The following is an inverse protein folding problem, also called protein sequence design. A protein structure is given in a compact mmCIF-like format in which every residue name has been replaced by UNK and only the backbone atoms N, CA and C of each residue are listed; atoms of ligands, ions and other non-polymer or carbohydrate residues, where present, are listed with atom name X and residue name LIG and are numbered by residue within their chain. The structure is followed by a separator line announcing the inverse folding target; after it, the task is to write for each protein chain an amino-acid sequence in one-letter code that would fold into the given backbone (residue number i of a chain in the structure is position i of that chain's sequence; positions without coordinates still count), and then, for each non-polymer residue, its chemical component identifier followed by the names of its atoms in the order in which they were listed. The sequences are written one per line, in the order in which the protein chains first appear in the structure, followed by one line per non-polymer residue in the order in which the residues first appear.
data_IF_045766948329
#
_entry.id   IF_045766948329
#
_cell.length_a   1.000
_cell.length_b   1.000
_cell.length_c   1.000
_cell.angle_alpha   90.00
_cell.angle_beta   90.00
_cell.angle_gamma   90.00
#
_symmetry.space_group_name_H-M   'P 1'
#
loop_
_entity.id
_entity.type
_entity.pdbx_description
1 polymer ?
#
# COMPACT_ATOMS: atom_id res chain seq x y z
N UNK A 1 21.73 27.32 14.72
CA UNK A 1 22.06 25.98 15.71
C UNK A 1 23.50 25.78 15.64
N UNK A 2 24.19 25.66 16.85
CA UNK A 2 25.51 24.95 16.80
C UNK A 2 25.55 23.20 16.78
N UNK A 3 26.86 22.92 15.41
CA UNK A 3 26.99 21.51 15.73
C UNK A 3 26.98 20.66 16.31
N UNK A 4 26.83 21.03 17.78
CA UNK A 4 27.45 19.85 18.98
C UNK A 4 25.95 19.96 19.00
N UNK A 5 24.65 20.35 19.02
CA UNK A 5 23.20 19.78 19.29
C UNK A 5 22.56 18.70 18.56
N UNK A 6 23.38 18.46 17.53
CA UNK A 6 22.96 17.20 16.62
C UNK A 6 23.75 15.98 16.65
N UNK A 7 24.42 15.54 17.67
CA UNK A 7 25.58 14.76 18.64
C UNK A 7 24.44 13.56 19.52
N UNK A 8 24.13 12.48 19.08
CA UNK A 8 23.05 11.22 19.31
C UNK A 8 23.80 10.79 20.25
N UNK A 9 23.39 10.43 21.48
CA UNK A 9 23.93 9.72 22.28
C UNK A 9 23.09 8.02 22.52
N UNK A 10 24.46 7.31 22.36
CA UNK A 10 23.52 5.81 22.06
C UNK A 10 22.83 5.06 23.28
N UNK A 11 21.60 4.56 23.39
CA UNK A 11 20.90 4.27 24.33
C UNK A 11 21.79 4.04 25.54
N UNK A 12 22.46 2.90 25.39
CA UNK A 12 23.40 2.30 26.65
C UNK A 12 24.72 3.52 27.37
N UNK A 13 25.11 4.83 26.91
CA UNK A 13 25.65 5.52 27.32
C UNK A 13 24.61 6.87 27.68
N UNK A 14 23.69 7.15 27.65
CA UNK A 14 22.61 7.77 28.37
C UNK A 14 23.09 8.04 29.86
N UNK A 15 23.48 9.48 29.86
CA UNK A 15 23.01 9.34 31.89
C UNK A 15 21.63 9.64 31.95
N UNK A 16 20.58 8.22 31.97
CA UNK A 16 19.10 8.95 31.99
C UNK A 16 18.46 9.77 33.79
N UNK A 17 19.20 9.22 34.80
CA UNK A 17 19.24 10.21 36.12
C UNK A 17 19.35 11.42 35.90
N UNK A 18 20.64 12.15 35.05
CA UNK A 18 20.81 13.43 34.56
C UNK A 18 19.44 13.93 33.97
N UNK A 19 18.61 13.12 32.92
CA UNK A 19 17.87 13.90 32.23
C UNK A 19 16.30 13.34 33.03
N UNK A 20 16.12 12.57 33.57
CA UNK A 20 15.30 12.53 34.89
C UNK A 20 15.27 13.77 35.57
N UNK A 21 16.37 13.99 36.30
CA UNK A 21 15.86 15.47 36.74
C UNK A 21 15.94 16.81 36.04
N UNK A 22 16.46 16.95 34.83
CA UNK A 22 16.20 17.97 33.62
C UNK A 22 14.84 18.01 33.21
N UNK A 23 14.18 17.18 33.71
CA UNK A 23 12.85 17.17 32.55
C UNK A 23 11.74 16.86 33.64
N UNK A 24 12.05 16.95 34.92
CA UNK A 24 11.25 16.54 36.13
C UNK A 24 10.05 18.12 36.16
N UNK A 25 8.83 17.39 35.74
CA UNK A 25 7.44 18.65 35.84
C UNK A 25 7.44 19.60 34.63
N UNK A 26 7.84 18.49 33.67
CA UNK A 26 7.89 19.23 32.50
C UNK A 26 7.13 18.45 31.24
N UNK A 27 6.35 18.85 30.61
CA UNK A 27 5.41 18.12 29.68
C UNK A 27 6.55 17.93 28.58
N UNK A 28 6.36 16.90 28.15
CA UNK A 28 7.28 16.05 27.29
C UNK A 28 6.57 15.61 25.81
N UNK A 29 7.60 15.44 24.88
CA UNK A 29 7.58 14.70 23.26
C UNK A 29 8.56 13.88 23.24
N UNK A 30 8.51 12.92 22.92
CA UNK A 30 9.70 12.33 22.10
C UNK A 30 9.30 12.19 20.85
N UNK A 31 10.37 12.84 19.89
CA UNK A 31 9.72 12.89 18.47
C UNK A 31 11.08 12.03 18.05
N UNK A 32 10.88 10.99 17.35
CA UNK A 32 11.06 9.56 16.70
C UNK A 32 11.46 9.83 15.19
N UNK A 33 12.45 9.84 14.99
CA UNK A 33 12.63 9.71 13.14
C UNK A 33 12.79 8.09 13.21
N UNK A 34 12.13 7.67 12.15
CA UNK A 34 12.07 6.32 11.83
C UNK A 34 13.07 5.53 10.80
N UNK A 35 13.82 5.23 10.64
CA UNK A 35 14.90 4.10 9.46
C UNK A 35 14.23 2.59 9.89
N UNK A 36 15.73 1.90 9.07
CA UNK A 36 15.08 0.96 9.27
C UNK A 36 15.42 0.35 10.25
N UNK A 37 17.06 0.50 10.14
CA UNK A 37 17.60 -0.21 11.78
C UNK A 37 18.40 0.82 12.80
N UNK A 38 18.30 1.53 12.46
CA UNK A 38 19.48 3.01 13.31
C UNK A 38 17.78 3.89 13.21
N UNK A 39 17.87 3.95 14.40
CA UNK A 39 16.47 5.01 15.00
C UNK A 39 16.53 6.20 15.82
N UNK A 40 16.23 7.53 15.62
CA UNK A 40 16.81 8.45 16.26
C UNK A 40 15.54 9.10 16.91
N UNK A 41 16.03 9.47 18.37
CA UNK A 41 14.56 10.17 18.96
C UNK A 41 15.06 11.75 19.70
N UNK A 42 14.73 12.27 19.64
CA UNK A 42 14.54 13.65 20.57
C UNK A 42 13.77 13.93 21.79
N UNK A 43 13.77 13.73 22.77
CA UNK A 43 13.22 14.24 24.47
C UNK A 43 13.45 16.04 24.13
N UNK A 44 12.06 16.82 23.94
CA UNK A 44 11.54 17.75 23.86
C UNK A 44 10.67 18.12 24.77
N UNK A 45 10.52 19.89 25.53
CA UNK A 45 9.73 20.22 26.27
C UNK A 45 9.07 21.07 25.35
N UNK A 46 8.20 21.69 25.84
CA UNK A 46 6.59 22.60 25.38
C UNK A 46 7.23 23.49 24.94
N UNK A 47 8.29 23.98 25.16
CA UNK A 47 9.44 25.33 24.84
C UNK A 47 10.43 25.05 24.04
N UNK A 48 9.98 23.89 23.66
CA UNK A 48 11.04 23.31 22.39
C UNK A 48 12.57 22.98 22.63
N UNK A 49 12.71 23.16 24.16
CA UNK A 49 14.07 22.53 24.31
C UNK A 49 14.35 21.08 24.66
N UNK A 50 15.29 20.73 23.76
CA UNK A 50 16.22 19.34 23.84
C UNK A 50 16.79 19.31 24.72
N UNK A 51 16.60 18.28 26.06
CA UNK A 51 16.83 17.75 26.65
C UNK A 51 18.01 16.55 26.39
N UNK A 52 17.50 15.73 25.66
CA UNK A 52 18.15 14.10 24.82
C UNK A 52 17.88 13.86 23.40
N UNK A 53 19.46 13.57 23.14
CA UNK A 53 19.00 13.27 21.28
C UNK A 53 19.82 11.79 21.51
N UNK A 54 19.20 10.69 21.13
CA UNK A 54 19.48 9.22 21.39
C UNK A 54 18.95 8.78 20.44
N UNK A 55 20.05 7.53 19.92
CA UNK A 55 19.80 6.45 18.62
C UNK A 55 20.08 5.82 19.55
N UNK A 56 19.40 4.10 19.13
CA UNK A 56 19.40 3.04 19.03
C UNK A 56 19.42 1.58 17.91
N UNK A 57 19.53 0.53 17.93
CA UNK A 57 19.42 -0.20 16.94
C UNK A 57 17.63 -1.02 17.35
N UNK A 58 16.90 -0.92 15.89
CA UNK A 58 15.49 -1.44 16.61
C UNK A 58 15.83 -3.06 15.59
N UNK A 59 14.96 -3.47 16.23
CA UNK A 59 14.36 -4.01 16.98
C UNK A 59 15.50 -4.26 18.62
N UNK A 60 16.48 -5.05 18.57
CA UNK A 60 17.28 -5.41 19.30
C UNK A 60 17.54 -4.55 20.87
N UNK A 61 17.38 -3.04 20.23
CA UNK A 61 17.57 -2.16 21.71
C UNK A 61 16.47 -1.47 22.05
N UNK A 62 15.48 -1.88 21.35
CA UNK A 62 14.23 -0.95 21.46
C UNK A 62 13.52 -1.29 23.04
N UNK A 63 13.74 -2.65 23.52
CA UNK A 63 13.57 -2.89 24.96
C UNK A 63 14.62 -2.29 26.48
N UNK A 64 15.46 -1.82 25.44
CA UNK A 64 16.39 -0.67 26.60
C UNK A 64 15.70 0.50 26.79
N UNK A 65 15.45 1.30 25.58
CA UNK A 65 14.72 2.14 25.55
C UNK A 65 13.54 1.97 26.17
N UNK A 66 12.59 1.29 26.12
CA UNK A 66 11.00 1.45 26.77
C UNK A 66 11.54 0.94 27.83
N UNK A 67 12.64 0.78 28.93
CA UNK A 67 12.79 0.40 30.15
C UNK A 67 12.79 1.87 30.92
N UNK A 68 14.16 2.80 29.74
CA UNK A 68 14.31 4.11 30.68
C UNK A 68 13.08 5.23 30.53
N UNK A 69 12.75 4.70 29.38
CA UNK A 69 11.15 5.76 29.06
C UNK A 69 10.55 5.54 30.39
N UNK A 70 10.01 4.12 31.13
CA UNK A 70 9.28 3.90 32.38
C UNK A 70 9.77 4.50 33.31
N UNK A 71 11.22 5.09 33.75
CA UNK A 71 11.40 6.02 34.58
C UNK A 71 11.13 7.31 34.54
N UNK A 72 10.83 8.42 33.04
CA UNK A 72 10.76 9.19 33.47
C UNK A 72 9.34 9.65 34.25
N UNK A 73 9.54 10.48 34.93
CA UNK A 73 8.46 11.26 35.83
C UNK A 73 6.89 11.60 35.38
N UNK A 74 7.29 12.53 33.39
CA UNK A 74 6.30 12.45 33.24
C UNK A 74 5.75 11.16 32.15
N UNK A 75 4.70 10.53 32.82
CA UNK A 75 3.83 9.38 32.27
C UNK A 75 2.07 9.88 32.24
N UNK A 76 1.68 9.34 31.09
CA UNK A 76 2.09 8.48 29.78
C UNK A 76 3.19 9.52 28.97
N UNK A 77 3.74 9.28 28.27
CA UNK A 77 4.81 10.05 27.26
C UNK A 77 3.96 10.29 26.24
N UNK A 78 4.02 11.75 25.50
CA UNK A 78 3.25 11.64 24.24
C UNK A 78 4.66 11.33 22.92
N UNK A 79 4.77 10.61 22.23
CA UNK A 79 5.61 9.76 21.13
C UNK A 79 5.30 10.17 19.93
N UNK A 80 5.81 11.76 19.41
CA UNK A 80 5.69 11.32 17.77
C UNK A 80 6.54 11.07 16.52
N UNK A 81 5.98 10.56 15.63
CA UNK A 81 6.98 10.33 14.71
C UNK A 81 6.48 10.42 13.34
N UNK A 82 7.36 9.74 11.87
CA UNK A 82 6.44 9.95 10.74
C UNK A 82 6.05 8.65 10.58
N UNK A 83 5.15 8.79 9.79
CA UNK A 83 4.15 7.57 9.45
C UNK A 83 5.32 6.69 8.10
N UNK A 84 6.64 6.49 8.61
CA UNK A 84 7.34 5.42 7.63
C UNK A 84 7.16 4.14 7.41
N UNK A 85 6.27 3.93 6.92
CA UNK A 85 5.71 2.29 6.27
C UNK A 85 5.75 1.73 7.07
N UNK A 86 5.80 0.44 7.32
CA UNK A 86 6.20 -0.84 7.74
C UNK A 86 6.91 -0.90 9.35
N UNK A 87 8.16 0.04 8.86
CA UNK A 87 9.13 -0.22 9.76
C UNK A 87 9.01 0.99 11.38
N UNK A 88 7.73 1.56 11.11
CA UNK A 88 7.27 1.96 12.56
C UNK A 88 6.25 1.08 13.15
N UNK A 89 5.95 0.61 12.82
CA UNK A 89 4.72 -0.59 13.04
C UNK A 89 4.59 -1.27 14.69
N UNK A 90 6.11 -1.93 14.45
CA UNK A 90 6.19 -2.75 15.54
C UNK A 90 6.97 -1.50 16.36
N UNK A 91 7.46 -0.87 16.48
CA UNK A 91 8.18 0.08 17.24
C UNK A 91 6.50 1.40 17.82
N UNK A 92 5.36 1.61 16.80
CA UNK A 92 4.33 1.95 17.54
C UNK A 92 3.93 1.32 18.54
N UNK A 93 3.61 0.07 18.33
CA UNK A 93 2.98 -1.04 19.26
C UNK A 93 3.77 -1.48 20.23
N UNK A 94 4.87 -1.37 20.43
CA UNK A 94 5.61 -1.48 22.06
C UNK A 94 5.44 -0.21 22.75
N UNK A 95 5.82 0.96 21.78
CA UNK A 95 5.16 2.47 22.75
C UNK A 95 3.60 2.21 23.21
N UNK A 96 3.02 1.87 22.83
CA UNK A 96 1.17 2.03 22.79
C UNK A 96 1.33 0.89 23.99
N UNK A 97 1.76 -0.08 23.85
CA UNK A 97 1.51 -1.89 24.57
C UNK A 97 2.61 -1.18 25.72
N UNK A 98 3.34 0.07 26.03
CA UNK A 98 4.03 0.65 27.20
C UNK A 98 3.18 1.70 28.02
N UNK A 99 1.93 2.17 27.12
CA UNK A 99 1.32 2.69 27.94
C UNK A 99 1.76 4.39 27.03
N UNK A 100 2.19 4.54 26.19
CA UNK A 100 2.24 5.94 25.79
C UNK A 100 1.32 6.27 24.41
N UNK A 101 1.38 7.12 24.54
CA UNK A 101 0.32 7.81 23.58
C UNK A 101 1.08 8.51 22.10
N UNK A 102 0.72 7.68 21.03
CA UNK A 102 1.50 7.81 19.91
C UNK A 102 0.94 8.87 18.98
N UNK A 103 1.60 9.84 18.34
CA UNK A 103 1.08 10.76 17.41
C UNK A 103 2.08 10.81 15.85
N UNK A 104 1.18 10.91 14.64
CA UNK A 104 1.65 10.90 13.56
C UNK A 104 1.82 12.60 13.14
N UNK A 105 3.48 12.63 12.48
CA UNK A 105 3.27 14.30 11.79
C UNK A 105 3.77 13.40 10.41
N UNK A 106 3.26 14.26 9.00
CA UNK A 106 3.03 13.97 8.05
C UNK A 106 4.48 14.35 7.53
N UNK A 107 5.33 13.13 6.96
CA UNK A 107 6.39 13.38 6.06
C UNK A 107 6.94 14.33 5.53
N UNK A 108 5.75 14.67 4.35
CA UNK A 108 5.63 16.35 3.63
C UNK A 108 6.00 17.40 4.61
N UNK A 109 4.87 17.36 5.80
CA UNK A 109 5.58 18.66 6.46
C UNK A 109 6.80 18.88 7.11
N UNK A 110 7.37 17.57 7.33
CA UNK A 110 8.86 17.31 8.22
C UNK A 110 9.80 18.31 7.26
N UNK A 111 9.50 17.71 5.68
CA UNK A 111 10.43 18.21 4.64
C UNK A 111 9.88 19.47 4.52
N UNK A 112 9.19 20.27 4.39
CA UNK A 112 8.44 21.29 4.09
C UNK A 112 8.88 22.37 5.53
N UNK A 113 9.13 22.10 6.18
CA UNK A 113 9.82 22.74 7.01
C UNK A 113 11.17 22.26 7.48
N UNK A 114 11.66 21.69 6.79
CA UNK A 114 13.64 21.56 7.04
C UNK A 114 14.03 22.97 7.16
N UNK A 115 14.16 24.10 6.12
CA UNK A 115 14.59 25.21 6.34
C UNK A 115 14.35 26.10 7.31
N UNK A 116 13.26 26.37 8.00
CA UNK A 116 12.28 26.68 8.46
C UNK A 116 13.29 27.46 9.95
N UNK A 117 14.04 26.62 10.18
CA UNK A 117 14.94 26.13 11.53
C UNK A 117 16.13 26.65 12.04
N UNK A 118 16.86 26.38 10.50
CA UNK A 118 17.87 26.66 10.53
C UNK A 118 18.67 27.70 9.35
N UNK A 119 17.95 27.84 8.07
CA UNK A 119 17.94 28.29 6.82
C UNK A 119 18.81 26.95 5.71
N UNK A 120 18.92 25.54 6.33
CA UNK A 120 19.34 24.53 5.10
C UNK A 120 18.43 23.49 4.83
N UNK A 121 17.79 23.43 3.80
CA UNK A 121 17.49 22.46 2.98
C UNK A 121 18.15 21.38 3.55
N UNK A 122 18.83 20.27 3.75
CA UNK A 122 19.78 19.09 4.33
C UNK A 122 18.43 18.76 5.31
N UNK A 123 18.23 17.60 5.16
CA UNK A 123 17.63 16.93 6.64
C UNK A 123 18.49 15.54 6.93
N UNK A 124 18.78 15.39 7.89
CA UNK A 124 19.61 14.66 8.46
C UNK A 124 18.77 14.14 9.78
N UNK A 125 18.75 12.28 10.23
CA UNK A 125 17.87 12.18 11.52
C UNK A 125 17.75 12.87 12.42
N UNK A 126 18.77 13.76 13.28
CA UNK A 126 18.71 14.24 14.67
C UNK A 126 17.78 15.79 13.88
N UNK A 127 18.22 15.75 12.80
CA UNK A 127 17.05 17.24 11.92
C UNK A 127 15.98 17.00 11.91
N UNK A 128 15.39 15.51 11.67
CA UNK A 128 14.36 15.20 11.50
C UNK A 128 13.67 15.26 12.78
N UNK A 129 14.09 14.58 14.11
CA UNK A 129 13.50 14.26 14.82
C UNK A 129 13.60 15.94 15.68
N UNK A 130 14.05 16.50 15.78
CA UNK A 130 14.14 18.06 16.16
C UNK A 130 13.07 18.43 15.48
N UNK A 131 12.56 18.53 14.08
CA UNK A 131 11.48 18.86 13.79
C UNK A 131 10.30 18.19 14.04
N UNK A 132 10.43 16.88 13.97
CA UNK A 132 9.16 16.20 14.37
C UNK A 132 8.18 16.62 15.76
N UNK A 133 9.74 17.52 16.74
CA UNK A 133 8.89 17.89 18.23
C UNK A 133 8.72 18.60 18.21
N UNK A 134 9.30 20.13 17.33
CA UNK A 134 9.15 20.70 17.22
C UNK A 134 7.20 20.87 16.06
N UNK A 135 7.06 20.43 15.24
CA UNK A 135 5.45 20.47 14.53
C UNK A 135 4.47 19.29 15.81
N UNK A 136 5.11 18.98 16.58
CA UNK A 136 3.86 18.06 17.98
C UNK A 136 3.34 19.14 18.48
N UNK A 137 4.39 20.45 18.75
CA UNK A 137 4.17 21.09 19.67
C UNK A 137 3.69 22.58 18.97
N UNK A 138 3.00 22.55 17.86
CA UNK A 138 2.85 23.31 16.93
C UNK A 138 1.31 23.08 16.41
N UNK A 139 0.54 21.33 17.16
CA UNK A 139 -0.57 21.48 16.98
C UNK A 139 -1.16 20.60 15.89
N UNK A 140 0.19 20.16 15.10
CA UNK A 140 -0.25 19.53 13.80
C UNK A 140 0.06 18.51 13.92
N UNK A 141 0.20 17.53 14.70
CA UNK A 141 0.33 16.55 15.42
C UNK A 141 -1.08 15.52 15.04
N UNK A 142 -1.14 14.32 14.51
CA UNK A 142 -2.33 13.63 14.78
C UNK A 142 -2.22 12.11 15.45
N UNK A 143 -3.57 12.01 16.56
CA UNK A 143 -3.21 11.04 17.32
C UNK A 143 -3.19 9.57 16.39
N UNK A 144 -2.31 8.63 16.74
CA UNK A 144 -2.13 7.54 15.80
C UNK A 144 -3.08 6.08 16.20
N UNK A 145 -3.97 5.77 15.59
CA UNK A 145 -4.87 4.73 16.06
C UNK A 145 -4.85 3.42 14.94
N UNK A 146 -4.72 2.67 16.14
CA UNK A 146 -4.34 0.82 15.57
C UNK A 146 -5.12 0.66 14.92
N UNK A 147 -5.17 -0.32 13.87
CA UNK A 147 -5.76 -0.76 12.87
C UNK A 147 -6.60 -1.87 13.87
N UNK A 148 -7.86 -2.02 13.73
CA UNK A 148 -9.02 -3.19 14.43
C UNK A 148 -8.51 -4.34 13.64
N UNK A 149 -8.81 -5.54 14.43
CA UNK A 149 -8.47 -6.82 13.43
C UNK A 149 -8.87 -6.99 12.04
N UNK A 150 -10.54 -6.66 11.99
CA UNK A 150 -10.76 -6.42 10.64
C UNK A 150 -10.25 -5.47 9.62
N UNK A 151 -9.40 -3.85 9.95
CA UNK A 151 -9.38 -3.41 9.22
C UNK A 151 -7.78 -4.23 8.81
N UNK A 152 -7.37 -4.97 9.30
CA UNK A 152 -5.94 -5.50 9.38
C UNK A 152 -6.13 -6.96 8.68
N UNK A 153 -7.25 -7.55 8.31
CA UNK A 153 -7.58 -8.64 7.90
C UNK A 153 -8.34 -7.90 6.42
N UNK A 154 -8.70 -7.18 6.52
CA UNK A 154 -9.29 -6.70 4.77
C UNK A 154 -7.87 -6.11 3.67
N UNK A 155 -6.88 -5.74 4.95
CA UNK A 155 -5.48 -5.20 4.06
C UNK A 155 -5.20 -6.17 3.93
N UNK A 156 -4.85 -7.26 4.17
CA UNK A 156 -4.14 -8.38 4.15
C UNK A 156 -4.81 -8.77 2.66
N UNK A 157 -6.17 -9.12 2.65
CA UNK A 157 -6.88 -9.44 1.75
C UNK A 157 -6.31 -8.75 0.15
N UNK A 158 -6.71 -7.17 0.73
CA UNK A 158 -5.71 -6.38 -0.63
C UNK A 158 -4.84 -6.28 -0.72
N UNK A 159 -3.75 -6.61 0.28
CA UNK A 159 -2.71 -6.83 -0.72
C UNK A 159 -2.74 -8.56 -1.75
N UNK A 160 -3.05 -9.73 -1.06
CA UNK A 160 -3.33 -10.84 -1.84
C UNK A 160 -3.89 -10.30 -3.24
N UNK A 161 -5.06 -9.27 -3.60
CA UNK A 161 -5.70 -9.43 -4.61
C UNK A 161 -4.86 -8.46 -5.32
N UNK A 162 -4.20 -7.30 -4.56
CA UNK A 162 -2.97 -6.97 -5.86
C UNK A 162 -1.85 -7.44 -6.16
N UNK A 163 -1.86 -8.73 -5.77
CA UNK A 163 -0.48 -9.49 -5.87
C UNK A 163 -0.97 -10.31 -6.88
N UNK A 164 -2.01 -10.57 -6.67
CA UNK A 164 -2.48 -11.56 -8.06
C UNK A 164 -2.76 -10.61 -9.59
N UNK A 165 -3.56 -9.32 -8.95
CA UNK A 165 -3.49 -8.63 -9.93
C UNK A 165 -2.67 -8.05 -11.07
N UNK A 166 -1.53 -7.94 -10.23
CA UNK A 166 0.01 -7.91 -10.81
C UNK A 166 0.11 -8.72 -11.66
N UNK A 167 0.43 -10.07 -11.27
CA UNK A 167 0.67 -11.32 -12.03
C UNK A 167 -0.16 -11.87 -13.36
N UNK A 168 -1.68 -11.44 -12.67
CA UNK A 168 -2.48 -11.50 -14.10
C UNK A 168 -1.73 -10.64 -15.06
N UNK A 169 -1.91 -8.91 -15.02
CA UNK A 169 -1.73 -8.34 -16.19
C UNK A 169 -0.07 -8.61 -16.55
N UNK A 170 1.13 -9.04 -15.99
CA UNK A 170 2.16 -9.09 -16.44
C UNK A 170 1.76 -10.52 -17.02
N UNK A 171 1.29 -11.75 -16.77
CA UNK A 171 0.99 -12.68 -17.77
C UNK A 171 0.59 -12.26 -19.12
N UNK A 172 -0.92 -11.64 -18.75
CA UNK A 172 -1.93 -11.17 -20.00
C UNK A 172 -0.59 -10.56 -21.22
N UNK A 173 0.01 -9.65 -21.03
CA UNK A 173 0.86 -9.16 -21.37
C UNK A 173 2.12 -10.31 -22.42
N UNK A 174 2.59 -11.02 -21.34
CA UNK A 174 3.49 -12.37 -22.11
C UNK A 174 2.15 -13.09 -22.79
N UNK A 175 1.47 -13.04 -22.51
CA UNK A 175 0.64 -14.36 -23.75
C UNK A 175 -0.07 -13.68 -24.81
N UNK A 176 -0.10 -11.84 -24.76
CA UNK A 176 -0.25 -11.27 -25.69
C UNK A 176 0.49 -10.90 -27.12
N UNK A 177 1.92 -11.18 -26.34
CA UNK A 177 3.16 -11.18 -27.22
C UNK A 177 3.52 -12.74 -28.20
N UNK A 178 3.09 -13.69 -27.03
CA UNK A 178 3.36 -14.82 -27.69
C UNK A 178 2.19 -15.22 -28.92
N UNK A 179 1.35 -14.70 -28.10
CA UNK A 179 -0.25 -15.09 -29.26
C UNK A 179 0.02 -14.27 -31.01
N UNK A 180 0.83 -12.99 -31.11
CA UNK A 180 0.82 -12.25 -32.12
C UNK A 180 2.37 -12.89 -33.15
N UNK A 181 2.70 -13.49 -32.41
CA UNK A 181 4.01 -14.24 -33.02
C UNK A 181 3.00 -15.97 -33.32
N UNK A 182 2.40 -16.87 -32.93
CA UNK A 182 2.02 -17.87 -32.79
C UNK A 182 0.93 -18.40 -33.02
N UNK A 183 -0.21 -16.82 -32.95
CA UNK A 183 -1.65 -17.44 -33.55
C UNK A 183 -2.71 -15.93 -33.32
N UNK A 184 -1.85 -15.18 -34.22
CA UNK A 184 -2.25 -13.91 -34.29
C UNK A 184 -3.78 -13.89 -34.88
N UNK A 185 -4.54 -14.86 -35.10
CA UNK A 185 -6.03 -14.78 -35.54
C UNK A 185 -6.68 -14.91 -34.41
N UNK A 186 -6.24 -15.00 -33.02
CA UNK A 186 -6.78 -16.17 -32.45
C UNK A 186 -7.61 -14.43 -31.57
N UNK A 187 -6.95 -12.89 -31.75
CA UNK A 187 -7.93 -12.12 -31.27
C UNK A 187 -8.73 -11.77 -31.39
N UNK A 188 -9.55 -11.65 -32.88
CA UNK A 188 -10.41 -11.45 -33.54
C UNK A 188 -11.57 -12.21 -33.16
N UNK A 189 -11.44 -13.34 -32.45
CA UNK A 189 -12.36 -14.27 -32.32
C UNK A 189 -12.75 -13.76 -30.57
N UNK A 190 -11.53 -13.97 -29.88
CA UNK A 190 -11.45 -14.22 -28.43
C UNK A 190 -10.50 -13.28 -27.93
N UNK A 191 -11.20 -12.45 -26.89
CA UNK A 191 -10.93 -11.54 -25.83
C UNK A 191 -9.43 -12.62 -25.09
N UNK A 192 -8.47 -11.57 -25.04
CA UNK A 192 -7.42 -11.77 -23.95
C UNK A 192 -7.72 -12.58 -22.99
N UNK A 193 -8.41 -11.85 -21.93
CA UNK A 193 -9.14 -12.34 -20.89
C UNK A 193 -10.40 -13.38 -20.71
N UNK A 194 -10.50 -13.55 -21.86
CA UNK A 194 -11.72 -14.83 -21.87
C UNK A 194 -11.48 -16.20 -21.45
N UNK A 195 -12.28 -16.49 -20.97
CA UNK A 195 -11.94 -17.67 -19.71
C UNK A 195 -11.97 -18.72 -20.94
N UNK A 196 -12.42 -18.45 -22.24
CA UNK A 196 -12.77 -19.79 -23.65
C UNK A 196 -11.24 -19.70 -24.35
N UNK A 197 -10.40 -18.48 -24.23
CA UNK A 197 -9.00 -18.58 -24.74
C UNK A 197 -8.18 -19.46 -23.48
N UNK A 198 -8.31 -19.17 -22.27
CA UNK A 198 -7.67 -19.79 -21.44
C UNK A 198 -8.03 -21.01 -21.43
N UNK A 199 -8.72 -21.93 -21.58
CA UNK A 199 -9.46 -23.68 -21.42
C UNK A 199 -8.39 -23.48 -22.87
N UNK A 200 -8.66 -22.92 -23.93
CA UNK A 200 -8.18 -23.79 -25.04
C UNK A 200 -6.52 -23.51 -24.53
N UNK A 201 -5.91 -22.58 -24.38
CA UNK A 201 -4.12 -22.04 -24.20
C UNK A 201 -4.13 -23.82 -23.15
N UNK A 202 -4.32 -23.89 -21.79
CA UNK A 202 -4.25 -25.02 -21.08
C UNK A 202 -4.19 -26.47 -21.95
N UNK A 203 -5.43 -26.53 -22.91
CA UNK A 203 -5.80 -28.17 -22.80
C UNK A 203 -4.85 -28.62 -24.44
N UNK A 204 -4.55 -26.96 -25.27
CA UNK A 204 -3.54 -27.49 -26.97
C UNK A 204 -2.44 -26.19 -26.78
N UNK A 205 -2.37 -25.24 -26.10
CA UNK A 205 -1.15 -24.45 -26.37
C UNK A 205 -0.55 -24.29 -27.46
N UNK A 206 -1.61 -24.33 -28.61
CA UNK A 206 -1.36 -23.94 -30.16
C UNK A 206 -2.49 -24.11 -30.91
N UNK A 207 -2.32 -23.44 -32.46
CA UNK A 207 -3.70 -23.70 -33.04
C UNK A 207 -3.52 -24.94 -34.01
N UNK A 208 -1.85 -25.62 -34.13
CA UNK A 208 -2.13 -26.20 -34.85
C UNK A 208 -2.25 -27.75 -34.07
N UNK A 209 -2.28 -27.74 -32.82
CA UNK A 209 -2.72 -28.85 -31.60
C UNK A 209 -4.47 -28.72 -31.43
N UNK A 210 -5.15 -27.63 -31.61
CA UNK A 210 -6.18 -27.38 -31.55
C UNK A 210 -7.05 -27.66 -33.05
N UNK A 211 -6.29 -27.62 -34.35
CA UNK A 211 -7.31 -27.70 -35.50
C UNK A 211 -6.59 -29.19 -35.70
N UNK A 212 -5.90 -30.28 -34.87
CA UNK A 212 -6.08 -31.60 -35.00
C UNK A 212 -7.25 -32.56 -34.42
N UNK A 213 -7.02 -31.78 -33.06
CA UNK A 213 -8.99 -32.33 -32.49
C UNK A 213 -10.07 -30.96 -32.36
N UNK A 214 -10.32 -30.62 -33.74
CA UNK A 214 -11.13 -29.88 -34.12
C UNK A 214 -12.57 -29.76 -33.19
N UNK A 215 -13.04 -31.12 -33.13
CA UNK A 215 -14.69 -31.47 -33.05
C UNK A 215 -14.65 -31.46 -31.74
N UNK A 216 -13.58 -31.80 -30.47
CA UNK A 216 -13.38 -31.59 -29.17
C UNK A 216 -13.44 -30.17 -28.70
N UNK A 217 -12.54 -29.54 -29.34
CA UNK A 217 -12.09 -28.23 -29.27
C UNK A 217 -13.16 -27.36 -29.59
N UNK A 218 -14.38 -27.31 -30.37
CA UNK A 218 -15.44 -26.89 -30.40
C UNK A 218 -16.32 -26.83 -29.37
N UNK A 219 -16.61 -28.77 -29.01
CA UNK A 219 -17.28 -28.65 -27.28
C UNK A 219 -16.73 -28.54 -26.45
N UNK A 220 -15.75 -27.78 -26.42
CA UNK A 220 -15.13 -27.59 -25.06
C UNK A 220 -15.50 -26.09 -25.38
N UNK A 221 -15.66 -25.00 -26.06
CA UNK A 221 -15.56 -23.70 -26.93
C UNK A 221 -17.32 -23.65 -26.28
N UNK A 222 -18.27 -24.29 -26.53
CA UNK A 222 -19.33 -24.49 -26.65
C UNK A 222 -19.35 -24.94 -24.84
N UNK A 223 -19.44 -25.41 -24.74
CA UNK A 223 -19.26 -25.58 -22.82
C UNK A 223 -18.78 -24.77 -21.76
N UNK A 224 -17.52 -23.84 -22.13
CA UNK A 224 -17.10 -23.02 -21.60
C UNK A 224 -17.40 -21.86 -21.40
N UNK A 225 -17.94 -21.34 -22.71
CA UNK A 225 -18.58 -19.95 -23.52
C UNK A 225 -20.16 -20.54 -22.45
N UNK A 226 -20.55 -21.21 -21.88
CA UNK A 226 -22.20 -21.91 -21.63
C UNK A 226 -23.08 -21.32 -22.38
N UNK A 227 -22.77 -21.51 -24.10
CA UNK A 227 -23.37 -21.72 -25.01
C UNK A 227 -23.55 -20.21 -25.80
N UNK A 228 -22.73 -18.86 -24.83
CA UNK A 228 -22.84 -17.48 -25.75
C UNK A 228 -21.33 -17.37 -26.69
N UNK A 229 -20.69 -17.63 -27.02
CA UNK A 229 -19.99 -18.05 -27.99
C UNK A 229 -20.79 -18.48 -29.44
N UNK A 230 -20.77 -17.35 -30.08
CA UNK A 230 -21.82 -17.61 -31.52
C UNK A 230 -20.67 -18.51 -32.26
N UNK A 231 -21.43 -19.06 -33.17
CA UNK A 231 -21.06 -20.42 -33.92
C UNK A 231 -20.02 -20.33 -34.68
N UNK A 232 -20.61 -18.97 -35.92
CA UNK A 232 -19.59 -18.42 -36.45
C UNK A 232 -18.19 -18.15 -35.83
N UNK A 233 -18.02 -17.97 -34.44
CA UNK A 233 -16.74 -17.33 -33.81
C UNK A 233 -15.73 -18.54 -33.86
N UNK A 234 -16.29 -19.96 -33.44
CA UNK A 234 -16.27 -21.22 -33.01
C UNK A 234 -15.64 -21.27 -34.44
N UNK A 235 -16.86 -21.46 -35.76
CA UNK A 235 -15.93 -22.24 -36.46
C UNK A 235 -14.70 -21.11 -37.51
N UNK A 236 -14.80 -19.89 -37.27
CA UNK A 236 -14.08 -19.00 -37.71
C UNK A 236 -12.64 -19.30 -37.20
N UNK A 237 -12.68 -19.53 -35.63
CA UNK A 237 -11.54 -19.91 -35.02
C UNK A 237 -10.74 -21.36 -35.33
N UNK A 238 -12.15 -22.34 -34.92
CA UNK A 238 -11.23 -23.39 -36.10
C UNK A 238 -10.57 -23.60 -37.34
N UNK A 239 -10.99 -22.43 -38.61
CA UNK A 239 -11.15 -22.07 -39.88
C UNK A 239 -8.89 -21.44 -39.67
N UNK A 240 -9.36 -20.60 -38.70
CA UNK A 240 -8.04 -19.67 -38.70
C UNK A 240 -6.90 -20.92 -37.71
N UNK A 241 -7.34 -21.42 -37.19
CA UNK A 241 -6.48 -22.39 -36.38
C UNK A 241 -5.75 -23.00 -37.58
N UNK A 242 -6.56 -23.84 -38.76
CA UNK A 242 -5.59 -24.85 -39.39
C UNK A 242 -4.87 -23.52 -40.52
N UNK A 243 -5.05 -22.49 -40.69
CA UNK A 243 -4.97 -21.94 -41.84
C UNK A 243 -3.59 -20.72 -40.93
N UNK A 244 -3.49 -20.28 -39.67
CA UNK A 244 -2.85 -20.04 -39.06
C UNK A 244 -1.39 -19.58 -39.64
N UNK A 245 -1.40 -18.19 -39.62
CA UNK A 245 -0.26 -17.41 -40.26
C UNK A 245 1.34 -17.10 -39.54
N UNK A 246 0.68 -17.78 -38.28
CA UNK A 246 1.43 -17.60 -37.23
C UNK A 246 2.83 -18.65 -37.23
N UNK A 247 3.94 -18.14 -36.63
CA UNK A 247 4.99 -19.28 -36.85
C UNK A 247 5.08 -20.37 -35.57
N UNK A 248 4.82 -21.66 -36.28
CA UNK A 248 4.98 -23.05 -35.70
C UNK A 248 5.42 -22.99 -34.31
N UNK A 249 4.72 -23.19 -33.10
CA UNK A 249 4.93 -23.66 -31.78
C UNK A 249 6.18 -24.91 -31.94
N UNK A 250 7.61 -24.55 -31.09
CA UNK A 250 7.86 -25.85 -30.91
C UNK A 250 7.37 -26.44 -29.61
N UNK A 251 7.93 -27.60 -29.12
CA UNK A 251 7.04 -27.75 -28.16
C UNK A 251 7.37 -27.58 -26.86
N UNK A 252 7.90 -27.05 -26.51
CA UNK A 252 8.48 -25.60 -25.29
C UNK A 252 8.11 -24.41 -25.56
N UNK A 253 7.59 -23.76 -26.59
CA UNK A 253 6.89 -22.87 -26.62
C UNK A 253 5.57 -23.02 -26.74
N UNK A 254 4.94 -24.30 -26.75
CA UNK A 254 3.13 -24.96 -26.37
C UNK A 254 3.31 -24.85 -25.39
N UNK A 255 4.24 -25.45 -24.35
CA UNK A 255 3.69 -25.72 -22.62
C UNK A 255 3.77 -24.30 -22.27
N UNK A 256 5.14 -23.11 -22.68
CA UNK A 256 4.93 -22.09 -22.53
C UNK A 256 3.41 -21.40 -22.09
N UNK A 257 2.85 -21.77 -23.52
CA UNK A 257 1.52 -21.03 -23.76
C UNK A 257 0.48 -21.73 -23.01
N UNK A 258 0.84 -23.15 -22.22
CA UNK A 258 -0.22 -23.70 -21.46
C UNK A 258 0.58 -23.27 -20.02
N UNK A 259 1.39 -23.06 -19.76
CA UNK A 259 1.35 -22.48 -18.34
C UNK A 259 1.11 -21.12 -18.15
N UNK A 260 1.17 -20.08 -19.13
CA UNK A 260 0.10 -18.90 -18.99
C UNK A 260 -0.87 -18.87 -18.79
N UNK A 261 -1.56 -19.25 -19.81
CA UNK A 261 -3.18 -19.92 -19.63
C UNK A 261 -3.62 -20.97 -18.04
N UNK A 262 -2.53 -21.44 -17.31
CA UNK A 262 -2.80 -22.00 -16.35
C UNK A 262 -2.46 -20.69 -15.37
N UNK A 263 -1.77 -20.45 -15.19
CA UNK A 263 -1.09 -19.11 -14.64
C UNK A 263 -2.29 -17.75 -14.39
N UNK A 264 -2.92 -17.57 -15.61
CA UNK A 264 -4.32 -16.72 -15.64
C UNK A 264 -5.19 -16.93 -14.88
N UNK A 265 -5.45 -18.48 -15.20
CA UNK A 265 -6.10 -19.50 -14.48
C UNK A 265 -6.35 -19.00 -12.60
N UNK A 266 -5.38 -19.49 -12.65
CA UNK A 266 -4.77 -19.50 -11.32
C UNK A 266 -4.91 -17.75 -10.43
N UNK A 267 -4.55 -17.10 -11.54
CA UNK A 267 -4.82 -15.73 -10.57
C UNK A 267 -6.11 -15.33 -11.01
N UNK A 268 -7.00 -15.60 -11.73
CA UNK A 268 -8.05 -14.92 -11.86
C UNK A 268 -9.06 -15.87 -10.89
N UNK A 269 -9.09 -17.09 -10.38
CA UNK A 269 -9.51 -17.52 -9.77
C UNK A 269 -9.34 -17.13 -8.09
N UNK A 270 -8.12 -16.99 -7.84
CA UNK A 270 -7.62 -15.79 -6.76
C UNK A 270 -8.56 -14.59 -6.26
N UNK A 271 -8.35 -13.61 -7.14
CA UNK A 271 -8.74 -12.39 -7.20
C UNK A 271 -10.48 -12.96 -7.24
N UNK A 272 -11.16 -14.24 -7.52
CA UNK A 272 -12.69 -14.00 -7.19
C UNK A 272 -12.78 -14.52 -6.05
N UNK A 273 -12.27 -15.53 -5.35
CA UNK A 273 -12.16 -16.04 -4.09
C UNK A 273 -11.51 -14.75 -2.98
N UNK A 274 -10.67 -14.00 -3.12
CA UNK A 274 -10.54 -12.87 -2.45
C UNK A 274 -11.57 -11.36 -2.23
N UNK A 275 -12.26 -11.39 -3.52
CA UNK A 275 -13.65 -10.50 -3.75
C UNK A 275 -14.59 -10.92 -2.78
N UNK A 276 -14.70 -12.23 -2.55
CA UNK A 276 -15.74 -13.22 -1.98
C UNK A 276 -15.93 -12.58 -0.61
N UNK A 277 -14.77 -13.02 0.20
CA UNK A 277 -14.02 -12.75 1.59
C UNK A 277 -14.11 -11.32 1.50
N UNK A 278 -13.65 -10.61 0.99
CA UNK A 278 -14.06 -9.22 1.05
C UNK A 278 -15.12 -8.44 1.49
N UNK A 279 -16.28 -9.25 0.47
CA UNK A 279 -17.82 -8.66 0.63
C UNK A 279 -18.16 -9.08 2.24
N UNK A 280 -17.86 -10.59 2.32
CA UNK A 280 -18.29 -11.47 4.06
C UNK A 280 -17.67 -10.30 4.81
N UNK A 281 -16.34 -9.95 4.84
CA UNK A 281 -16.47 -9.16 5.95
C UNK A 281 -16.44 -7.30 5.57
N UNK A 282 -17.09 -7.34 4.59
CA UNK A 282 -17.77 -5.99 4.92
C UNK A 282 -18.99 -5.84 5.36
N UNK A 283 -19.95 -7.34 4.81
CA UNK A 283 -21.30 -7.37 5.10
C UNK A 283 -21.66 -7.58 6.16
N UNK A 284 -20.50 -7.67 7.47
CA UNK A 284 -20.88 -7.82 8.92
C UNK A 284 -21.15 -6.05 9.15
N UNK A 285 -20.66 -5.20 8.83
CA UNK A 285 -20.92 -3.63 9.41
C UNK A 285 -21.75 -3.14 8.34
N UNK A 286 -22.76 -2.65 9.05
CA UNK A 286 -24.14 -2.15 7.85
C UNK A 286 -23.55 -0.74 7.47
N UNK A 287 -22.58 -0.13 7.95
CA UNK A 287 -21.90 0.93 7.26
C UNK A 287 -21.23 0.64 6.54
N UNK A 288 -20.23 -0.23 6.56
CA UNK A 288 -19.23 -0.64 5.48
C UNK A 288 -20.00 -1.21 4.30
N UNK A 289 -21.37 -1.68 4.97
CA UNK A 289 -22.06 -2.48 3.72
C UNK A 289 -22.82 -1.43 2.68
N UNK A 290 -23.40 -0.24 3.17
CA UNK A 290 -24.03 0.69 3.10
C UNK A 290 -22.91 1.61 1.46
N UNK A 291 -21.62 1.95 2.33
CA UNK A 291 -20.99 1.80 1.66
C UNK A 291 -20.52 1.09 0.26
N UNK A 292 -20.21 0.26 0.66
CA UNK A 292 -20.33 -1.09 -0.90
C UNK A 292 -21.50 -1.18 -2.21
N UNK A 293 -22.36 -0.51 -1.26
CA UNK A 293 -23.43 -0.68 -2.53
C UNK A 293 -23.39 0.50 -3.33
N UNK A 294 -22.64 1.43 -2.11
CA UNK A 294 -22.09 3.08 -3.38
C UNK A 294 -21.28 2.64 -4.75
N UNK A 295 -19.92 2.27 -3.84
CA UNK A 295 -18.81 2.22 -5.05
C UNK A 295 -18.16 0.76 -4.77
N UNK A 296 -18.82 -0.33 -4.46
CA UNK A 296 -17.91 -0.96 -4.49
C UNK A 296 -17.45 -2.20 -3.70
N UNK A 297 -17.19 -3.38 -3.48
CA UNK A 297 -16.92 -3.88 -2.32
C UNK A 297 -15.28 -3.82 -2.33
N UNK A 298 -14.66 -4.15 -3.52
CA UNK A 298 -13.28 -3.79 -3.80
C UNK A 298 -12.91 -2.35 -3.43
N UNK A 299 -13.34 -1.36 -4.05
CA UNK A 299 -13.44 0.10 -3.93
C UNK A 299 -13.84 0.43 -1.91
N UNK A 300 -14.52 -0.26 -1.46
CA UNK A 300 -14.74 0.05 -0.03
C UNK A 300 -13.19 -0.57 0.84
N UNK A 301 -12.56 -1.95 0.37
CA UNK A 301 -11.83 -2.46 1.10
C UNK A 301 -10.28 -1.64 0.61
N UNK A 302 -9.93 -1.39 -0.48
CA UNK A 302 -9.35 -0.18 -0.76
C UNK A 302 -8.86 0.96 0.19
N UNK A 303 -10.29 1.72 0.36
CA UNK A 303 -10.33 2.95 1.08
C UNK A 303 -9.66 2.52 2.31
N UNK A 304 -10.29 1.47 3.27
CA UNK A 304 -10.37 0.85 3.97
C UNK A 304 -8.75 0.41 4.70
N UNK A 305 -8.09 -0.13 3.49
CA UNK A 305 -6.82 -0.78 4.02
C UNK A 305 -6.25 0.70 3.39
N UNK A 306 -6.60 1.61 3.21
CA UNK A 306 -5.68 2.94 3.24
C UNK A 306 -6.32 3.51 4.39
N UNK A 307 -6.75 3.18 5.30
CA UNK A 307 -7.07 3.94 6.49
C UNK A 307 -8.23 4.72 6.63
N UNK A 308 -8.80 4.98 5.23
CA UNK A 308 -9.84 6.03 4.82
C UNK A 308 -11.33 5.70 4.91
N UNK A 309 -11.40 5.04 6.64
CA UNK A 309 -12.63 5.12 7.17
C UNK A 309 -13.18 6.20 7.40
N UNK A 310 -14.53 6.48 6.53
CA UNK A 310 -15.30 7.82 6.86
C UNK A 310 -15.59 8.22 8.10
N UNK A 311 -15.76 6.91 8.67
CA UNK A 311 -16.39 7.16 10.43
C UNK A 311 -15.30 8.30 11.00
N UNK A 312 -13.82 8.12 10.60
CA UNK A 312 -12.80 9.06 11.23
C UNK A 312 -12.73 10.14 10.80
N UNK A 313 -13.71 10.73 9.94
CA UNK A 313 -13.61 12.06 9.15
C UNK A 313 -14.19 13.03 9.89
N UNK A 314 -14.49 14.37 10.47
CA UNK A 314 -15.25 14.93 10.70
C UNK A 314 -16.42 15.72 9.61
N UNK A 315 -16.19 15.43 8.48
CA UNK A 315 -17.40 15.65 7.39
C UNK A 315 -16.98 15.23 6.10
N UNK A 316 -17.61 15.58 5.01
CA UNK A 316 -17.54 14.92 4.02
C UNK A 316 -15.94 15.51 2.90
N UNK A 317 -15.68 16.83 3.13
CA UNK A 317 -14.81 18.04 2.75
C UNK A 317 -13.49 16.87 3.23
N UNK A 318 -13.07 16.93 4.55
CA UNK A 318 -11.99 16.46 4.63
C UNK A 318 -11.98 15.04 4.62
N UNK A 319 -13.22 14.07 4.21
CA UNK A 319 -12.64 13.00 3.72
C UNK A 319 -12.63 12.81 2.33
N UNK A 320 -12.78 13.53 1.64
CA UNK A 320 -12.46 13.48 -0.12
C UNK A 320 -10.86 14.56 -0.35
N UNK A 321 -10.55 15.24 1.12
CA UNK A 321 -9.46 15.61 1.17
C UNK A 321 -8.10 15.15 1.18
N UNK A 322 -8.64 13.36 2.60
CA UNK A 322 -8.01 11.88 2.43
C UNK A 322 -7.80 11.25 1.66
N UNK A 323 -8.74 11.06 0.80
CA UNK A 323 -8.78 10.29 -0.80
C UNK A 323 -7.60 10.95 -1.79
N UNK A 324 -7.25 12.39 -1.41
CA UNK A 324 -6.19 12.89 -2.72
C UNK A 324 -7.19 13.62 -3.54
N UNK A 325 -8.94 13.48 -3.44
CA UNK A 325 -9.32 14.53 -4.32
C UNK A 325 -9.55 15.97 -4.03
N UNK A 326 -8.92 16.21 -3.14
CA UNK A 326 -8.49 17.46 -3.41
C UNK A 326 -8.46 18.80 -4.31
N UNK A 327 -9.26 19.81 -4.71
CA UNK A 327 -9.13 20.66 -5.76
C UNK A 327 -8.35 21.66 -5.78
N UNK A 328 -6.95 21.83 -6.31
CA UNK A 328 -6.28 22.95 -6.11
C UNK A 328 -6.38 24.51 -7.18
N UNK A 329 -6.70 25.44 -7.32
CA UNK A 329 -6.95 26.15 -8.10
C UNK A 329 -5.52 27.41 -8.31
N UNK A 330 -5.05 27.09 -9.64
CA UNK A 330 -4.04 27.74 -10.04
C UNK A 330 -4.77 29.37 -10.21
N UNK A 331 -5.40 30.42 -9.73
CA UNK A 331 -5.36 31.57 -9.88
C UNK A 331 -4.21 33.02 -9.56
N UNK A 332 -3.58 33.44 -10.69
CA UNK A 332 -2.98 34.85 -10.71
C UNK A 332 -3.37 36.12 -11.60
N UNK A 333 -3.51 37.11 -10.53
CA UNK A 333 -4.29 38.36 -11.01
C UNK A 333 -5.47 38.20 -12.30
N UNK A 334 -5.64 38.31 -13.25
CA UNK A 334 -6.82 38.46 -14.62
C UNK A 334 -6.73 36.70 -14.80
N UNK A 335 -5.79 35.67 -14.36
CA UNK A 335 -5.93 34.68 -14.82
C UNK A 335 -7.13 33.54 -14.23
N UNK A 336 -8.22 33.47 -14.23
CA UNK A 336 -9.01 32.52 -13.60
C UNK A 336 -8.72 31.14 -14.10
N UNK A 337 -8.07 30.76 -12.63
CA UNK A 337 -7.13 28.98 -13.28
C UNK A 337 -7.75 28.09 -13.38
N UNK A 338 -7.62 26.98 -13.79
CA UNK A 338 -8.46 25.37 -13.52
C UNK A 338 -8.34 24.55 -12.48
N UNK A 339 -9.32 24.26 -12.29
CA UNK A 339 -9.62 23.44 -10.89
C UNK A 339 -8.37 21.94 -11.51
N UNK A 340 -7.71 21.39 -10.66
CA UNK A 340 -6.67 20.88 -11.07
C UNK A 340 -6.89 19.48 -9.57
N UNK A 341 -6.97 18.11 -9.47
CA UNK A 341 -7.05 17.20 -8.47
C UNK A 341 -5.32 17.79 -7.80
N UNK A 342 -5.12 17.63 -6.25
CA UNK A 342 -3.80 17.89 -6.15
C UNK A 342 -3.58 16.54 -5.75
N UNK A 343 -1.99 16.49 -6.86
CA UNK A 343 -1.36 14.98 -6.30
C UNK A 343 -0.82 15.03 -5.13
N UNK A 344 -1.50 14.31 -4.06
CA UNK A 344 -0.48 14.02 -2.72
C UNK A 344 -1.07 12.81 -2.28
#
# INVERSE_FOLDING_TARGET
MNKRNYRATHVKQVNWRGVIQSTAGKALVLAIDVAKEEQFAMLMDADSQSHLLVKWTHPVETPVLLKHLATLLSQPLDVAMEPTGIYADTLRRQLVLAGHRVYQISTKRVFDSAEIYDGVPSLHDAKAAYIIGRLYWSGVAQHWRESSGQQREIKAFCNIYELHSEHYGRNRNRLEAMLQRHWPEVQAYLALDSVTLEHLLIRYGSPQALARDSVTAATLMRKVSCGKLAEAKIQGLLEGSRNSIGIPCVEKERLYLQHLGEELRRSRLHQKAVRKQLQALIDVDEQLKAMSAMVGPLTTAMLLSNRLDPRHYGNACAYRKGMGLNLKEKSSGKFKGQLKITKR
#
